data_IF_001665073357
#
_entry.id   IF_001665073357
#
_cell.length_a   1.000
_cell.length_b   1.000
_cell.length_c   1.000
_cell.angle_alpha   90.00
_cell.angle_beta   90.00
_cell.angle_gamma   90.00
#
_symmetry.space_group_name_H-M   'P 1'
#
loop_
_entity.id
_entity.type
_entity.pdbx_description
1 polymer ?
#
# COMPACT_ATOMS: atom_id res chain seq x y z
N UNK A 1 -5.53 -19.56 4.32
CA UNK A 1 -5.78 -18.31 4.39
C UNK A 1 -4.81 -17.79 3.93
N UNK A 2 -5.15 -15.87 3.56
CA UNK A 2 -4.06 -15.74 2.69
C UNK A 2 -2.69 -15.02 3.41
N UNK A 3 -2.44 -14.81 3.35
CA UNK A 3 -0.82 -14.18 3.44
C UNK A 3 -1.14 -12.35 3.55
N UNK A 4 -0.96 -11.74 4.13
CA UNK A 4 -0.98 -10.19 4.29
C UNK A 4 0.04 -10.27 3.18
N UNK A 5 0.11 -9.17 2.10
CA UNK A 5 0.64 -8.61 1.33
C UNK A 5 1.64 -7.35 1.32
N UNK A 6 3.45 -7.95 1.64
CA UNK A 6 4.26 -7.61 1.90
C UNK A 6 4.74 -5.95 0.87
N UNK A 7 4.80 -4.75 1.48
CA UNK A 7 5.36 -3.70 0.73
C UNK A 7 6.63 -3.78 0.18
N UNK A 8 6.77 -4.01 -1.26
CA UNK A 8 8.26 -4.43 -2.22
C UNK A 8 8.90 -2.82 -1.69
N UNK A 9 8.90 -2.01 -2.04
CA UNK A 9 9.51 -0.47 -2.05
C UNK A 9 9.74 -0.39 -0.37
N UNK A 10 8.74 -0.62 0.77
CA UNK A 10 9.61 -0.57 2.16
C UNK A 10 10.58 -1.15 2.24
N UNK A 11 10.29 -2.76 1.54
CA UNK A 11 11.13 -3.81 1.42
C UNK A 11 12.70 -2.93 0.79
N UNK A 12 12.40 -2.76 -0.24
CA UNK A 12 14.08 -2.75 -1.06
C UNK A 12 14.34 -1.44 -0.86
N UNK A 13 13.62 -0.33 -0.50
CA UNK A 13 14.16 0.90 0.05
C UNK A 13 14.53 1.66 1.76
N UNK A 14 13.68 0.50 2.46
CA UNK A 14 13.90 1.32 3.82
C UNK A 14 14.41 -0.12 4.84
N UNK A 15 14.32 -1.35 4.04
CA UNK A 15 14.73 -2.70 4.75
C UNK A 15 13.73 -2.74 5.90
N UNK A 16 12.41 -2.46 5.40
CA UNK A 16 11.72 -2.66 6.40
C UNK A 16 10.35 -3.78 5.83
N UNK A 17 10.07 -5.11 6.67
CA UNK A 17 9.09 -5.52 6.15
C UNK A 17 7.87 -5.37 6.46
N UNK A 18 6.63 -4.28 6.04
CA UNK A 18 5.74 -3.95 6.56
C UNK A 18 4.70 -4.57 5.78
N UNK A 19 3.68 -4.89 6.11
CA UNK A 19 2.06 -4.97 5.68
C UNK A 19 1.46 -4.13 4.72
N UNK A 20 1.15 -4.52 3.24
CA UNK A 20 0.31 -2.98 2.63
C UNK A 20 -1.16 -3.00 2.92
N UNK A 21 -1.59 -2.02 3.39
CA UNK A 21 -2.36 -2.06 3.93
C UNK A 21 -3.52 -0.05 3.47
N UNK A 22 -4.23 0.38 3.24
CA UNK A 22 -5.35 1.17 2.98
C UNK A 22 -4.69 2.74 3.64
N UNK A 23 -4.39 3.11 2.71
CA UNK A 23 -3.82 4.38 3.13
C UNK A 23 -4.30 5.71 2.77
N UNK A 24 -4.67 6.98 3.60
CA UNK A 24 -5.02 8.53 3.06
C UNK A 24 -4.37 9.23 2.64
N UNK A 25 -4.77 9.77 1.67
CA UNK A 25 -3.74 11.35 1.83
C UNK A 25 -4.86 12.37 0.68
N UNK A 26 -4.57 13.38 0.34
CA UNK A 26 -4.63 14.19 -0.14
C UNK A 26 -5.82 13.98 -1.50
N UNK A 27 -4.59 13.08 -1.96
CA UNK A 27 -5.16 12.51 -3.59
C UNK A 27 -5.68 11.33 -3.26
N UNK A 28 -6.50 11.05 -2.38
CA UNK A 28 -6.99 9.70 -2.15
C UNK A 28 -6.37 8.50 -1.42
N UNK A 29 -7.55 7.69 -1.59
CA UNK A 29 -6.83 6.35 -0.80
C UNK A 29 -5.58 5.81 -1.51
N UNK A 30 -4.78 5.04 -1.08
CA UNK A 30 -3.67 4.31 -1.58
C UNK A 30 -3.90 3.00 -0.73
N UNK A 31 -2.60 2.34 -1.73
CA UNK A 31 -1.62 0.61 -0.63
C UNK A 31 -0.65 1.21 -0.53
N UNK A 32 -0.43 0.98 1.06
CA UNK A 32 0.90 1.60 1.24
C UNK A 32 1.56 1.29 2.48
N UNK A 33 2.41 1.42 3.09
CA UNK A 33 2.89 0.81 4.75
C UNK A 33 3.27 1.78 5.19
N UNK A 34 3.08 1.59 6.61
CA UNK A 34 3.25 2.63 7.80
C UNK A 34 4.16 1.74 8.77
N UNK A 35 4.74 2.41 9.48
CA UNK A 35 5.67 2.07 11.07
C UNK A 35 4.67 2.74 11.92
N UNK A 36 5.32 2.28 13.09
CA UNK A 36 5.05 3.46 14.64
C UNK A 36 5.48 4.71 14.07
N UNK A 37 6.31 5.14 13.55
CA UNK A 37 6.55 6.45 13.17
C UNK A 37 5.55 7.15 11.84
N UNK A 38 5.07 6.59 11.14
CA UNK A 38 4.11 6.96 10.53
C UNK A 38 4.02 6.33 8.67
N UNK A 39 3.69 6.81 8.01
CA UNK A 39 3.91 6.25 6.55
C UNK A 39 5.44 6.36 6.14
N UNK A 40 5.45 4.99 5.35
CA UNK A 40 7.03 4.51 5.21
C UNK A 40 7.05 4.86 3.37
N UNK A 41 5.70 3.95 2.78
CA UNK A 41 5.79 3.72 1.05
C UNK A 41 4.32 3.99 0.81
N UNK A 42 4.14 4.22 -0.26
CA UNK A 42 3.60 4.55 -1.41
C UNK A 42 3.70 2.90 -2.32
N UNK A 43 2.58 2.17 -2.27
CA UNK A 43 3.01 0.46 -2.96
C UNK A 43 2.18 0.67 -4.34
N UNK A 44 1.41 1.15 -4.27
CA UNK A 44 0.18 1.08 -5.70
C UNK A 44 0.90 2.25 -6.42
N UNK A 45 0.49 2.19 -7.56
CA UNK A 45 0.46 2.97 -8.65
C UNK A 45 -1.20 4.36 -8.41
N UNK A 46 -2.31 3.42 -8.32
CA UNK A 46 -3.22 4.13 -8.42
C UNK A 46 -3.62 4.53 -6.92
N UNK A 47 -4.39 5.58 -7.11
CA UNK A 47 -5.76 5.90 -5.69
C UNK A 47 -7.02 5.69 -6.29
N UNK A 48 -7.52 5.39 -5.30
CA UNK A 48 -9.24 5.30 -5.35
C UNK A 48 -9.80 6.16 -4.31
N UNK A 49 -11.00 6.72 -5.15
CA UNK A 49 -11.75 7.76 -4.18
C UNK A 49 -12.23 7.39 -3.02
N UNK A 50 -12.52 5.88 -2.47
CA UNK A 50 -12.80 5.86 -1.56
C UNK A 50 -12.33 4.37 -0.85
N UNK A 51 -12.50 4.64 0.71
CA UNK A 51 -11.54 3.55 1.63
C UNK A 51 -12.28 1.87 0.28
N UNK A 52 -13.01 1.66 0.61
CA UNK A 52 -13.95 0.38 0.03
C UNK A 52 -13.54 0.09 -1.36
N UNK A 53 -13.15 1.16 -2.38
CA UNK A 53 -12.30 0.74 -3.54
C UNK A 53 -11.37 0.10 -3.59
N UNK A 54 -10.20 1.34 -2.46
CA UNK A 54 -8.78 0.39 -2.34
C UNK A 54 -8.99 -0.54 -1.29
N UNK A 55 -9.53 -1.14 -0.07
CA UNK A 55 -9.79 -2.47 0.15
C UNK A 55 -10.14 -3.44 -0.61
N UNK A 56 -10.95 -3.42 -1.80
CA UNK A 56 -11.86 -3.91 -2.23
C UNK A 56 -9.86 -4.87 -3.42
N UNK A 57 -9.54 -3.62 -3.95
CA UNK A 57 -8.23 -3.92 -5.01
C UNK A 57 -7.33 -4.92 -3.90
N UNK A 58 -7.43 -4.29 -2.80
CA UNK A 58 -5.65 -5.08 -2.33
C UNK A 58 -6.65 -6.24 -2.35
N UNK A 59 -7.64 -6.68 -1.57
CA UNK A 59 -8.18 -7.91 -1.30
C UNK A 59 -8.35 -8.56 -2.72
N UNK A 60 -8.49 -8.05 -3.49
CA UNK A 60 -8.64 -8.63 -4.67
C UNK A 60 -6.79 -8.77 -5.68
N UNK A 61 -5.96 -8.34 -5.35
CA UNK A 61 -4.67 -8.01 -5.56
C UNK A 61 -5.29 -7.63 -7.24
N UNK A 62 -5.65 -6.55 -7.23
CA UNK A 62 -6.43 -5.43 -8.45
C UNK A 62 -5.28 -4.23 -8.27
N UNK A 63 -4.66 -4.11 -8.29
CA UNK A 63 -3.80 -2.99 -8.42
C UNK A 63 -2.15 -3.03 -9.03
N UNK A 64 -1.93 -1.96 -8.94
CA UNK A 64 -0.11 -2.10 -9.78
C UNK A 64 0.58 -1.83 -8.55
N UNK A 65 2.02 -2.54 -8.65
CA UNK A 65 2.91 -2.00 -7.69
C UNK A 65 3.81 -1.00 -8.27
N UNK A 66 3.65 -0.01 -7.85
CA UNK A 66 5.06 1.64 -8.14
C UNK A 66 6.60 0.56 -8.04
N UNK A 67 7.59 0.98 -9.79
CA UNK A 67 8.36 0.51 -9.41
C UNK A 67 9.44 1.02 -8.91
N UNK A 68 9.47 2.25 -8.00
CA UNK A 68 10.16 3.30 -7.40
C UNK A 68 9.55 4.35 -6.81
N UNK A 69 10.41 4.98 -5.87
CA UNK A 69 9.31 6.16 -4.84
C UNK A 69 8.94 7.39 -5.84
#
# INVERSE_FOLDING_TARGET
MKHPVHGKLAMVICGLRLPVRVMRSAAGYYLGTQSDLGPVSRESVEYWPTEVQAASALSNREWSQRQGP
#
